data_IF_172330925305
#
_entry.id   IF_172330925305
#
_cell.length_a   1.000
_cell.length_b   1.000
_cell.length_c   1.000
_cell.angle_alpha   90.00
_cell.angle_beta   90.00
_cell.angle_gamma   90.00
#
_symmetry.space_group_name_H-M   'P 1'
#
loop_
_entity.id
_entity.type
_entity.pdbx_description
1 polymer ?
#
# COMPACT_ATOMS: atom_id res chain seq x y z
N UNK A 1 -0.93 9.35 13.46
CA UNK A 1 -1.14 7.31 13.33
C UNK A 1 -0.09 6.50 13.45
N UNK A 2 0.20 5.37 13.37
CA UNK A 2 1.29 4.62 12.69
C UNK A 2 0.85 3.69 12.07
N UNK A 3 1.72 2.82 11.64
CA UNK A 3 1.42 1.42 10.80
C UNK A 3 0.97 0.26 11.57
N UNK A 4 0.20 -1.19 11.06
CA UNK A 4 -0.17 -1.99 11.65
C UNK A 4 0.96 -2.57 12.35
N UNK A 5 2.11 -2.82 12.16
CA UNK A 5 3.38 -3.49 12.29
C UNK A 5 3.86 -2.91 13.63
N UNK A 6 3.98 -1.36 13.42
CA UNK A 6 4.62 -1.00 14.80
C UNK A 6 3.14 -0.91 15.76
N UNK A 7 2.30 -1.06 15.66
CA UNK A 7 1.16 -1.42 16.29
C UNK A 7 1.21 -2.99 17.19
N UNK A 8 1.41 -3.58 16.32
CA UNK A 8 1.64 -4.66 16.64
C UNK A 8 3.07 -5.04 17.72
N UNK A 9 4.12 -4.61 17.42
CA UNK A 9 5.56 -4.51 17.81
C UNK A 9 4.99 -3.71 19.51
N UNK A 10 4.49 -2.87 19.49
CA UNK A 10 4.31 -2.03 20.99
C UNK A 10 3.21 -2.84 21.78
N UNK A 11 1.91 -3.85 20.94
CA UNK A 11 1.27 -4.34 21.81
C UNK A 11 2.34 -5.81 22.62
N UNK A 12 3.06 -6.06 21.91
CA UNK A 12 4.00 -7.26 21.88
C UNK A 12 4.56 -7.08 23.12
N UNK A 13 5.10 -5.92 23.23
CA UNK A 13 5.80 -5.05 24.33
C UNK A 13 4.82 -4.57 25.63
N UNK A 14 3.94 -5.45 25.71
CA UNK A 14 2.64 -4.45 26.49
C UNK A 14 2.75 -2.93 26.98
N UNK A 15 2.90 -1.95 25.70
CA UNK A 15 2.67 -0.66 25.32
C UNK A 15 1.60 0.15 25.28
N UNK A 16 0.55 -1.04 24.94
CA UNK A 16 -0.65 -0.79 24.68
C UNK A 16 -2.06 -0.90 25.53
N UNK A 17 -3.40 -0.25 25.61
CA UNK A 17 -4.36 -0.60 26.81
C UNK A 17 -5.47 -1.00 25.69
N UNK A 18 -6.00 -2.34 25.60
CA UNK A 18 -7.14 -2.96 25.21
C UNK A 18 -8.49 -1.53 25.54
N UNK A 19 -8.76 -1.98 24.65
CA UNK A 19 -10.58 -0.91 24.65
C UNK A 19 -10.93 -1.51 23.69
N UNK A 20 -12.33 -1.66 23.41
CA UNK A 20 -13.10 -2.12 22.58
C UNK A 20 -14.21 -0.96 22.19
N UNK A 21 -13.90 0.21 21.24
CA UNK A 21 -15.12 1.06 21.17
C UNK A 21 -15.98 0.46 20.69
N UNK A 22 -17.37 1.18 20.49
CA UNK A 22 -18.61 0.50 20.30
C UNK A 22 -18.50 0.74 18.47
N UNK A 23 -18.09 1.86 18.19
CA UNK A 23 -17.65 2.05 16.73
C UNK A 23 -16.99 0.85 15.90
N UNK A 24 -16.30 0.09 16.47
CA UNK A 24 -15.28 -0.94 16.14
C UNK A 24 -16.31 -2.05 15.45
N UNK A 25 -17.54 -2.04 15.80
CA UNK A 25 -18.31 -3.26 15.20
C UNK A 25 -18.75 -2.81 14.06
N UNK A 26 -18.47 -1.15 13.53
CA UNK A 26 -18.17 -1.18 11.89
C UNK A 26 -17.10 -1.44 10.84
N UNK A 27 -16.26 -2.03 11.84
CA UNK A 27 -14.69 -2.87 10.79
C UNK A 27 -15.36 -3.53 9.55
N UNK A 28 -14.76 -2.74 8.43
CA UNK A 28 -15.49 -3.50 7.03
C UNK A 28 -14.59 -5.52 6.90
N UNK A 29 -13.42 -5.47 8.00
CA UNK A 29 -12.57 -6.69 7.93
C UNK A 29 -12.07 -6.53 9.46
N UNK A 30 -12.34 -8.03 9.80
CA UNK A 30 -12.25 -8.37 11.16
C UNK A 30 -9.98 -8.12 11.46
N UNK A 31 -9.43 -8.44 10.43
CA UNK A 31 -8.18 -8.37 10.26
C UNK A 31 -7.43 -6.91 9.77
N UNK A 32 -8.31 -5.67 10.22
CA UNK A 32 -8.50 -4.29 10.43
C UNK A 32 -7.91 -3.70 12.15
N UNK A 33 -7.83 -5.19 12.71
CA UNK A 33 -8.19 -4.90 14.36
C UNK A 33 -6.61 -5.97 15.03
N UNK A 34 -6.20 -5.32 16.25
CA UNK A 34 -5.11 -6.40 16.71
C UNK A 34 -6.16 -7.23 17.29
N UNK A 35 -5.32 -8.40 18.39
CA UNK A 35 -5.41 -9.23 18.96
C UNK A 35 -6.04 -8.16 20.52
N UNK A 36 -7.04 -8.79 20.88
CA UNK A 36 -8.26 -7.99 22.34
C UNK A 36 -8.47 -6.84 22.07
N UNK A 37 -8.57 -6.30 20.90
CA UNK A 37 -8.45 -4.75 20.76
C UNK A 37 -7.61 -4.20 21.41
N UNK A 38 -6.49 -4.31 21.04
CA UNK A 38 -5.32 -3.31 21.64
C UNK A 38 -4.92 -1.87 20.66
N UNK A 39 -4.90 -2.30 19.01
CA UNK A 39 -5.04 -1.38 18.20
C UNK A 39 -6.28 -1.70 16.62
N UNK A 40 -6.81 -0.64 16.65
CA UNK A 40 -7.44 -0.26 15.21
C UNK A 40 -7.21 0.18 14.18
N UNK A 41 -7.63 -0.65 13.10
CA UNK A 41 -7.39 0.50 11.61
C UNK A 41 -8.13 1.49 11.33
N UNK A 42 -7.83 2.48 10.80
CA UNK A 42 -8.05 3.39 10.50
C UNK A 42 -8.07 4.09 8.94
N UNK A 43 -7.55 3.75 8.19
CA UNK A 43 -7.30 4.07 6.77
C UNK A 43 -6.12 2.77 6.05
N UNK A 44 -6.51 2.45 5.16
CA UNK A 44 -5.97 1.07 4.46
C UNK A 44 -4.95 2.24 2.91
N UNK A 45 -4.13 2.12 2.55
CA UNK A 45 -3.50 2.05 1.35
C UNK A 45 -2.88 1.39 0.56
N UNK A 46 -3.28 0.54 -0.88
CA UNK A 46 -2.72 -0.21 -1.12
C UNK A 46 -1.70 -0.24 -2.18
N UNK A 47 -0.85 -0.84 -2.03
CA UNK A 47 0.55 -0.94 -3.19
C UNK A 47 -0.41 -1.64 -4.29
N UNK A 48 -0.39 -0.86 -5.64
CA UNK A 48 -0.79 -0.92 -6.70
C UNK A 48 0.07 -0.61 -7.61
N UNK A 49 -0.53 -0.28 -8.78
CA UNK A 49 -0.33 -0.05 -10.18
C UNK A 49 -1.01 0.92 -10.74
N UNK A 50 -0.09 2.58 -10.79
CA UNK A 50 0.10 3.51 -11.47
C UNK A 50 -0.13 3.65 -12.74
N UNK A 51 -0.91 3.91 -14.06
CA UNK A 51 -0.50 3.57 -15.46
C UNK A 51 -0.62 4.62 -15.94
N UNK A 52 -0.38 5.24 -17.25
CA UNK A 52 -0.86 6.28 -18.08
C UNK A 52 -1.36 5.92 -18.91
N UNK A 53 -2.75 5.54 -19.19
CA UNK A 53 -3.65 5.21 -20.25
C UNK A 53 -3.32 5.79 -21.62
N UNK A 54 -2.99 7.26 -21.54
CA UNK A 54 -2.70 7.99 -22.83
C UNK A 54 -1.46 7.18 -23.50
N UNK A 55 -0.39 7.06 -22.53
CA UNK A 55 0.98 6.34 -23.29
C UNK A 55 0.74 5.20 -24.02
N UNK A 56 0.20 4.36 -23.13
CA UNK A 56 -0.28 2.67 -23.33
C UNK A 56 -0.50 3.12 -24.70
N UNK A 57 -1.89 4.00 -24.71
CA UNK A 57 -2.92 3.85 -25.98
C UNK A 57 -2.03 4.20 -27.15
N UNK A 58 -1.08 5.15 -27.11
CA UNK A 58 -0.47 5.38 -28.40
C UNK A 58 0.27 4.20 -28.60
N UNK A 59 0.91 3.53 -28.08
CA UNK A 59 2.15 2.15 -28.26
C UNK A 59 1.12 1.47 -28.44
N UNK A 60 0.04 1.16 -28.44
CA UNK A 60 -1.08 0.20 -28.66
C UNK A 60 -0.61 -1.19 -27.62
N UNK A 61 -0.63 -1.04 -26.65
CA UNK A 61 -0.07 -1.72 -25.42
C UNK A 61 -1.42 -1.57 -24.69
N UNK A 62 -1.79 -2.92 -23.65
CA UNK A 62 -2.77 -3.14 -22.78
C UNK A 62 -2.58 -2.62 -21.66
N UNK A 63 -2.74 -2.55 -20.46
CA UNK A 63 -2.23 -1.93 -19.09
C UNK A 63 -2.39 -2.96 -18.60
N UNK A 64 -1.24 -3.58 -17.90
CA UNK A 64 -1.09 -4.31 -16.54
C UNK A 64 -2.78 -4.58 -15.74
N UNK A 65 -3.03 -5.86 -14.79
CA UNK A 65 -4.06 -5.95 -14.60
C UNK A 65 -3.40 -7.07 -13.42
N UNK A 66 -1.77 -7.33 -13.30
CA UNK A 66 -1.66 -8.34 -12.46
C UNK A 66 -0.04 -8.02 -11.98
N UNK A 67 0.53 -8.55 -11.15
CA UNK A 67 1.92 -8.67 -10.47
C UNK A 67 2.81 -8.94 -11.80
N UNK A 68 2.43 -10.31 -12.47
CA UNK A 68 2.83 -11.19 -13.24
C UNK A 68 2.78 -10.47 -14.45
N UNK A 69 1.77 -9.49 -14.92
CA UNK A 69 1.89 -8.79 -16.12
C UNK A 69 2.98 -8.43 -16.40
N UNK A 70 3.56 -7.45 -15.06
CA UNK A 70 5.23 -6.51 -15.46
C UNK A 70 6.16 -7.59 -16.05
N UNK A 71 6.24 -8.32 -16.21
CA UNK A 71 7.25 -9.72 -16.77
C UNK A 71 7.39 -9.86 -18.60
N UNK A 72 6.18 -9.31 -18.61
CA UNK A 72 6.22 -9.31 -20.22
C UNK A 72 6.81 -7.96 -21.13
N UNK A 73 7.64 -8.80 -21.86
CA UNK A 73 8.32 -7.94 -22.81
C UNK A 73 7.76 -6.83 -23.74
N UNK A 74 6.91 -6.47 -23.84
CA UNK A 74 5.84 -5.43 -24.25
C UNK A 74 6.34 -4.25 -22.95
N UNK A 75 6.36 -4.21 -21.96
CA UNK A 75 6.86 -3.38 -20.81
C UNK A 75 8.07 -3.13 -20.76
N UNK A 76 9.01 -3.38 -21.31
CA UNK A 76 10.92 -3.02 -21.24
C UNK A 76 10.85 -1.61 -21.31
N UNK A 77 11.62 -1.09 -20.30
CA UNK A 77 12.24 0.22 -20.06
C UNK A 77 10.65 1.08 -19.62
N UNK A 78 9.47 0.55 -19.29
CA UNK A 78 8.29 1.42 -19.04
C UNK A 78 8.16 1.40 -17.78
N UNK A 79 8.48 0.05 -16.47
CA UNK A 79 8.40 0.30 -15.42
C UNK A 79 8.96 1.54 -14.26
N UNK A 80 8.23 1.78 -13.83
CA UNK A 80 8.82 2.35 -12.56
C UNK A 80 8.77 1.72 -10.81
N UNK A 81 9.68 1.02 -9.91
CA UNK A 81 9.30 0.56 -9.07
C UNK A 81 10.35 1.39 -8.06
N UNK A 82 9.64 1.00 -6.46
CA UNK A 82 10.07 1.49 -5.45
C UNK A 82 11.31 0.54 -5.03
N UNK A 83 12.07 1.37 -4.42
CA UNK A 83 13.92 1.14 -4.21
C UNK A 83 13.22 -0.47 -2.55
N UNK A 84 13.76 -1.03 -2.49
CA UNK A 84 13.59 -2.43 -1.28
C UNK A 84 13.83 -1.87 -0.30
N UNK A 85 14.44 -0.76 0.18
CA UNK A 85 14.85 -0.16 1.17
C UNK A 85 13.55 0.22 1.44
N UNK A 86 12.64 0.88 1.03
CA UNK A 86 11.37 1.63 1.31
C UNK A 86 10.39 0.74 1.96
N UNK A 87 9.30 1.25 2.13
CA UNK A 87 8.06 0.48 2.87
C UNK A 87 7.20 0.02 1.36
N UNK A 88 7.03 0.48 0.27
CA UNK A 88 6.55 0.51 -1.17
C UNK A 88 7.43 -0.65 -1.47
N UNK A 89 8.50 -0.58 -1.56
CA UNK A 89 9.65 -1.92 -2.21
C UNK A 89 9.17 -3.05 -1.42
N UNK A 90 9.78 -2.97 0.05
CA UNK A 90 9.09 -4.33 1.06
C UNK A 90 7.64 -4.74 0.67
N UNK A 91 6.68 -3.98 0.45
CA UNK A 91 5.08 -4.43 0.10
C UNK A 91 5.14 -5.21 -1.25
N UNK A 92 6.23 -4.89 -2.25
CA UNK A 92 6.32 -5.55 -3.35
C UNK A 92 6.92 -6.93 -3.34
N UNK A 93 8.06 -6.90 -2.44
CA UNK A 93 8.96 -7.71 -2.69
C UNK A 93 7.38 -8.90 -1.42
N UNK A 94 7.19 -8.54 -0.64
CA UNK A 94 5.91 -9.49 -0.11
C UNK A 94 4.78 -9.76 -1.02
N UNK A 95 4.45 -8.88 -1.70
CA UNK A 95 3.25 -9.30 -2.51
C UNK A 95 4.03 -10.50 -3.37
N UNK A 96 5.32 -10.26 -3.81
CA UNK A 96 5.75 -11.53 -4.25
C UNK A 96 5.94 -12.99 -3.91
N UNK A 97 6.15 -12.58 -2.52
CA UNK A 97 6.40 -13.96 -1.15
C UNK A 97 4.99 -14.87 -1.50
N UNK A 98 3.94 -13.58 -1.32
CA UNK A 98 2.51 -14.17 -1.02
C UNK A 98 1.78 -14.69 -2.71
N UNK A 99 2.20 -14.50 -3.47
CA UNK A 99 1.67 -14.88 -4.90
C UNK A 99 2.45 -15.93 -5.19
N UNK A 100 3.83 -16.07 -5.51
CA UNK A 100 4.70 -16.65 -6.14
C UNK A 100 5.73 -17.40 -5.11
N UNK A 101 5.78 -17.38 -3.88
CA UNK A 101 6.29 -18.63 -2.92
C UNK A 101 7.82 -18.76 -3.53
N UNK A 102 8.07 -19.81 -3.60
CA UNK A 102 9.22 -20.33 -3.53
C UNK A 102 10.11 -19.46 -4.96
N UNK A 103 9.70 -18.35 -6.13
CA UNK A 103 9.46 -18.33 -6.80
C UNK A 103 9.44 -16.80 -7.15
N UNK A 104 9.46 -16.13 -5.72
CA UNK A 104 9.14 -14.66 -5.58
C UNK A 104 10.94 -13.79 -5.57
N UNK A 105 11.78 -14.71 -5.96
CA UNK A 105 12.76 -14.02 -5.93
C UNK A 105 13.12 -14.23 -7.38
N UNK A 106 12.90 -14.82 -8.54
CA UNK A 106 12.92 -15.59 -9.68
C UNK A 106 11.76 -14.36 -10.16
N UNK A 107 10.75 -13.76 -9.93
CA UNK A 107 9.78 -13.08 -10.48
C UNK A 107 10.22 -11.82 -10.36
N UNK A 108 11.00 -11.41 -9.32
CA UNK A 108 11.74 -9.69 -8.99
C UNK A 108 12.65 -9.23 -9.97
N UNK A 109 13.07 -10.92 -10.41
CA UNK A 109 14.23 -10.49 -11.06
C UNK A 109 13.75 -10.92 -12.89
N UNK A 110 13.09 -11.17 -13.23
CA UNK A 110 12.36 -11.39 -14.16
C UNK A 110 11.42 -9.94 -14.74
N UNK A 111 11.37 -9.29 -13.59
CA UNK A 111 10.21 -7.91 -13.51
C UNK A 111 11.24 -6.70 -13.69
N UNK A 112 12.35 -7.03 -12.98
CA UNK A 112 13.93 -5.56 -13.32
C UNK A 112 14.37 -5.75 -14.83
N UNK A 113 14.17 -6.52 -15.52
CA UNK A 113 14.47 -6.72 -16.70
C UNK A 113 13.66 -5.75 -17.88
N UNK A 114 12.21 -5.26 -17.52
CA UNK A 114 11.27 -4.32 -17.84
C UNK A 114 11.51 -2.88 -16.80
N UNK A 115 12.33 -3.11 -15.66
CA UNK A 115 12.33 -1.73 -15.19
C UNK A 115 13.67 -0.69 -15.51
N UNK A 116 13.18 0.73 -15.81
CA UNK A 116 13.89 1.67 -16.32
C UNK A 116 14.62 2.28 -15.19
N UNK A 117 13.65 2.47 -14.29
CA UNK A 117 14.15 3.04 -12.94
C UNK A 117 13.67 2.35 -12.03
N UNK A 118 14.45 3.08 -10.42
CA UNK A 118 13.92 2.60 -9.43
C UNK A 118 13.66 4.38 -8.52
N UNK A 119 12.75 4.55 -7.42
CA UNK A 119 12.71 5.33 -6.60
C UNK A 119 12.18 5.49 -5.64
N UNK A 120 13.12 6.32 -4.46
CA UNK A 120 13.41 6.39 -3.35
C UNK A 120 11.91 6.02 -2.68
N UNK A 121 10.71 6.82 -3.03
CA UNK A 121 9.56 7.15 -3.02
C UNK A 121 8.41 6.97 -3.76
N UNK A 122 7.09 6.69 -3.72
CA UNK A 122 6.18 6.15 -4.54
C UNK A 122 5.16 7.92 -5.01
N UNK A 123 5.92 8.63 -4.32
CA UNK A 123 4.99 10.37 -4.50
C UNK A 123 5.85 10.65 -5.83
N UNK A 124 7.09 10.56 -6.42
CA UNK A 124 7.42 10.81 -7.91
C UNK A 124 7.10 10.27 -8.85
N UNK A 125 6.91 8.81 -8.09
CA UNK A 125 6.79 8.15 -10.03
C UNK A 125 5.14 8.29 -10.25
N UNK A 126 4.28 8.92 -9.02
CA UNK A 126 3.02 9.32 -9.71
C UNK A 126 3.11 10.61 -10.22
N UNK A 127 3.80 11.17 -10.21
CA UNK A 127 3.66 12.59 -10.98
C UNK A 127 4.72 12.55 -11.88
N UNK A 128 5.27 11.48 -12.66
CA UNK A 128 5.65 11.03 -13.77
C UNK A 128 4.79 9.89 -14.18
N UNK A 129 3.81 9.32 -13.65
CA UNK A 129 2.58 8.70 -14.73
C UNK A 129 2.10 9.60 -15.07
N UNK A 130 2.02 10.79 -14.26
CA UNK A 130 0.70 11.99 -14.27
C UNK A 130 1.16 12.89 -15.96
N UNK A 131 2.18 13.11 -16.01
CA UNK A 131 2.70 13.34 -16.88
C UNK A 131 3.10 12.81 -18.22
N UNK A 132 3.48 11.63 -18.11
CA UNK A 132 3.51 10.53 -19.06
C UNK A 132 5.15 10.61 -19.16
N UNK A 133 5.76 10.60 -18.40
CA UNK A 133 7.15 10.33 -18.56
C UNK A 133 7.42 8.91 -17.75
N UNK A 134 6.55 8.38 -17.22
CA UNK A 134 6.74 7.10 -16.79
C UNK A 134 5.12 6.47 -17.45
N UNK A 135 5.08 5.28 -18.02
CA UNK A 135 4.00 4.79 -17.91
C UNK A 135 3.39 3.83 -17.05
N UNK A 136 4.27 2.83 -16.45
CA UNK A 136 3.45 1.93 -15.37
C UNK A 136 4.46 1.96 -14.39
N UNK A 137 3.59 1.75 -12.87
CA UNK A 137 4.74 2.55 -11.59
C UNK A 137 3.79 1.57 -10.51
N UNK A 138 4.83 1.12 -9.95
CA UNK A 138 4.47 0.76 -8.70
C UNK A 138 4.37 1.07 -7.47
N UNK A 139 3.56 1.38 -6.28
CA UNK A 139 3.61 2.60 -5.88
C UNK A 139 2.53 2.44 -4.74
N UNK A 140 2.08 3.52 -3.94
CA UNK A 140 0.88 3.70 -2.69
C UNK A 140 -0.07 3.90 -3.81
N UNK A 141 -1.56 3.72 -3.70
CA UNK A 141 -2.33 4.27 -4.72
C UNK A 141 -2.67 5.41 -4.56
N UNK A 142 -2.93 6.00 -3.28
CA UNK A 142 -3.22 7.40 -2.44
C UNK A 142 -2.08 8.83 -3.25
N UNK A 143 -1.23 7.76 -3.81
CA UNK A 143 -0.27 8.96 -4.39
C UNK A 143 -0.69 9.70 -5.74
N UNK A 144 -0.98 8.31 -6.65
CA UNK A 144 -1.67 8.71 -7.84
C UNK A 144 -2.80 9.22 -7.85
N UNK A 145 -4.17 8.78 -6.64
CA UNK A 145 -5.42 9.27 -6.12
C UNK A 145 -5.21 10.96 -6.02
N UNK A 146 -4.15 11.41 -5.67
CA UNK A 146 -3.46 12.51 -5.26
C UNK A 146 -3.27 13.26 -7.13
N UNK A 147 -2.34 12.81 -7.58
CA UNK A 147 -2.38 13.46 -9.03
C UNK A 147 -3.26 13.63 -9.84
N UNK A 148 -4.38 12.94 -9.72
CA UNK A 148 -5.94 12.97 -10.51
C UNK A 148 -6.32 13.86 -9.44
N UNK A 149 -6.49 13.78 -8.31
CA UNK A 149 -7.78 14.52 -7.84
C UNK A 149 -7.62 16.51 -7.69
N UNK A 150 -6.23 16.50 -7.57
CA UNK A 150 -5.01 17.67 -7.29
C UNK A 150 -4.47 18.59 -8.53
N UNK A 151 -4.22 17.60 -9.09
CA UNK A 151 -3.57 17.92 -10.38
C UNK A 151 -3.97 17.80 -11.51
N UNK A 152 -4.99 17.13 -11.69
CA UNK A 152 -5.91 16.77 -12.77
C UNK A 152 -5.34 15.73 -13.81
N UNK A 153 -4.31 15.22 -13.52
CA UNK A 153 -3.64 14.26 -14.66
C UNK A 153 -4.67 13.03 -14.61
N UNK A 154 -5.41 13.37 -15.55
CA UNK A 154 -7.37 11.98 -15.77
C UNK A 154 -6.56 10.99 -16.45
N UNK A 155 -5.45 10.92 -17.07
CA UNK A 155 -4.84 9.76 -17.54
C UNK A 155 -3.83 8.63 -16.63
N UNK A 156 -3.91 8.88 -15.75
CA UNK A 156 -3.74 7.57 -14.73
C UNK A 156 -4.72 6.73 -14.04
N UNK A 157 -5.12 5.53 -14.45
CA UNK A 157 -5.50 4.56 -14.10
C UNK A 157 -4.93 4.50 -13.07
N UNK A 158 -5.34 3.82 -11.50
CA UNK A 158 -4.96 3.50 -10.73
C UNK A 158 -5.86 1.84 -10.42
N UNK A 159 -4.92 0.76 -10.09
CA UNK A 159 -5.62 -0.26 -10.33
C UNK A 159 -5.03 -1.22 -8.83
N UNK A 160 -5.90 -2.25 -8.16
CA UNK A 160 -5.42 -3.20 -7.63
C UNK A 160 -5.24 -4.56 -8.32
N UNK A 161 -3.85 -4.96 -8.08
CA UNK A 161 -3.91 -6.35 -9.06
C UNK A 161 -4.28 -7.15 -8.99
N UNK A 162 -5.24 -8.01 -9.82
CA UNK A 162 -6.32 -9.41 -9.47
C UNK A 162 -5.27 -10.45 -8.98
N UNK A 163 -3.72 -10.44 -8.75
CA UNK A 163 -3.16 -11.59 -8.18
C UNK A 163 -2.84 -11.28 -6.67
N UNK A 164 -3.36 -10.06 -6.18
CA UNK A 164 -3.51 -9.85 -4.96
C UNK A 164 -3.14 -8.63 -4.49
N UNK A 165 -2.74 -8.33 -3.49
CA UNK A 165 -2.19 -6.22 -3.61
C UNK A 165 -1.68 -6.21 -2.16
N UNK A 166 -0.85 -6.31 -1.48
CA UNK A 166 -0.12 -6.14 -0.72
C UNK A 166 -0.95 -4.43 0.12
N UNK A 167 -1.37 -4.12 1.59
CA UNK A 167 -1.44 -2.54 1.96
C UNK A 167 -1.01 -2.03 3.12
N UNK A 168 -0.50 -0.67 3.14
CA UNK A 168 -0.76 -0.08 4.33
C UNK A 168 -1.47 0.54 5.29
N UNK A 169 -1.78 -0.91 6.47
CA UNK A 169 -3.04 -0.17 7.01
C UNK A 169 -2.87 0.86 8.34
N UNK A 170 -2.97 1.88 8.44
CA UNK A 170 -2.86 3.21 9.25
C UNK A 170 -3.74 2.86 10.64
N UNK A 171 -2.72 2.62 11.81
CA UNK A 171 -4.35 2.07 12.97
C UNK A 171 -4.07 3.71 13.79
N UNK A 172 -4.54 3.18 14.85
CA UNK A 172 -4.91 3.85 16.13
C UNK A 172 -4.90 2.90 17.52
N UNK A 173 -4.19 3.77 18.60
CA UNK A 173 -4.12 2.68 19.86
C UNK A 173 -4.46 3.53 20.93
N UNK A 174 -4.72 3.07 22.10
CA UNK A 174 -4.37 3.57 23.47
C UNK A 174 -2.73 3.34 24.06
N UNK A 175 -1.98 3.73 24.36
CA UNK A 175 -1.04 4.09 24.99
C UNK A 175 -1.17 3.23 26.32
N UNK A 176 -0.65 2.70 27.17
CA UNK A 176 -0.83 2.08 28.31
C UNK A 176 0.10 3.37 29.24
N UNK A 177 0.73 4.28 29.09
CA UNK A 177 1.08 5.64 29.54
C UNK A 177 -0.01 6.87 29.57
N UNK A 178 -1.08 6.38 29.00
CA UNK A 178 -1.92 7.60 28.53
C UNK A 178 -2.60 8.40 29.64
N UNK A 179 -1.92 9.61 30.01
CA UNK A 179 -2.61 10.36 31.26
C UNK A 179 -3.93 10.61 31.01
N UNK A 180 -4.44 10.51 30.02
CA UNK A 180 -5.75 10.93 29.97
C UNK A 180 -6.88 10.10 28.89
N UNK A 181 -6.54 8.96 29.94
CA UNK A 181 -7.25 7.53 28.90
C UNK A 181 -8.81 7.32 28.52
N UNK A 182 -9.60 8.33 29.27
CA UNK A 182 -10.96 8.92 28.93
C UNK A 182 -11.40 9.12 27.73
N UNK A 183 -10.33 10.51 27.59
CA UNK A 183 -10.30 11.43 25.90
C UNK A 183 -10.16 9.88 25.44
N UNK A 184 -9.13 9.12 25.09
CA UNK A 184 -8.10 8.72 24.36
C UNK A 184 -9.46 7.66 23.96
N UNK A 185 -10.05 6.94 24.60
CA UNK A 185 -11.51 6.31 24.60
C UNK A 185 -12.61 6.98 24.00
N UNK A 186 -12.62 8.18 24.04
CA UNK A 186 -13.54 8.97 22.99
C UNK A 186 -12.64 9.35 21.85
N UNK A 187 -11.71 9.65 21.33
CA UNK A 187 -10.71 9.52 20.07
C UNK A 187 -11.09 8.38 19.50
N UNK A 188 -10.94 7.52 20.02
CA UNK A 188 -10.94 5.94 19.26
C UNK A 188 -12.32 5.49 18.84
N UNK A 189 -13.54 5.85 19.77
CA UNK A 189 -14.97 6.19 19.14
C UNK A 189 -14.77 7.30 17.80
N UNK A 190 -14.51 8.33 17.95
CA UNK A 190 -14.35 9.26 16.70
C UNK A 190 -13.78 8.59 15.32
N UNK A 191 -12.46 8.19 15.83
CA UNK A 191 -11.57 8.22 14.72
C UNK A 191 -12.41 6.43 13.97
N UNK A 192 -12.49 5.78 14.42
CA UNK A 192 -13.15 4.93 13.98
C UNK A 192 -14.83 4.75 13.56
N UNK A 193 -15.49 6.05 13.37
CA UNK A 193 -16.98 6.45 13.32
C UNK A 193 -16.70 6.80 11.35
N UNK A 194 -17.52 6.38 10.52
CA UNK A 194 -17.89 6.86 9.31
C UNK A 194 -17.46 8.57 8.79
N UNK A 195 -18.24 9.18 10.00
CA UNK A 195 -17.77 10.38 9.66
C UNK A 195 -16.40 10.90 9.77
N UNK A 196 -15.58 10.51 10.62
CA UNK A 196 -14.28 10.60 10.58
C UNK A 196 -13.50 10.50 9.47
N UNK A 197 -13.13 8.83 8.98
CA UNK A 197 -13.07 8.62 8.02
C UNK A 197 -13.90 9.17 6.51
N UNK A 198 -14.64 9.85 6.33
CA UNK A 198 -14.70 10.95 5.24
C UNK A 198 -13.93 11.70 5.03
N UNK A 199 -13.92 12.31 6.61
CA UNK A 199 -12.86 13.34 6.57
C UNK A 199 -11.31 13.25 5.86
N UNK A 200 -10.87 11.96 5.67
CA UNK A 200 -9.54 12.04 4.84
C UNK A 200 -9.68 12.18 3.40
N UNK A 201 -10.40 11.62 2.89
CA UNK A 201 -10.36 12.10 1.60
C UNK A 201 -10.62 13.17 1.23
N UNK A 202 -12.02 14.07 2.29
CA UNK A 202 -12.42 15.79 1.89
C UNK A 202 -10.66 17.15 2.49
N UNK A 203 -10.26 16.22 2.70
CA UNK A 203 -8.87 17.08 3.23
C UNK A 203 -7.67 16.87 2.37
N UNK A 204 -7.60 16.31 1.34
CA UNK A 204 -6.28 15.88 0.53
C UNK A 204 -6.00 14.29 1.56
N UNK A 205 -6.72 13.58 2.14
CA UNK A 205 -5.87 12.26 2.31
C UNK A 205 -6.58 11.32 1.82
N UNK A 206 -6.14 10.81 0.52
CA UNK A 206 -6.75 10.05 -0.52
C UNK A 206 -6.50 8.63 0.01
N UNK A 207 -7.02 8.09 1.17
CA UNK A 207 -6.72 6.63 1.91
C UNK A 207 -8.13 5.74 1.87
N UNK A 208 -7.93 4.90 1.63
CA UNK A 208 -9.32 3.88 1.78
C UNK A 208 -9.81 4.29 3.30
N UNK A 209 -11.15 3.56 3.59
CA UNK A 209 -11.70 3.82 5.11
C UNK A 209 -11.63 1.64 5.22
N UNK A 210 -11.51 1.81 6.59
CA UNK A 210 -11.57 0.78 7.30
C UNK A 210 -12.94 0.28 8.05
N UNK A 211 -14.11 1.49 7.84
CA UNK A 211 -15.33 1.27 8.52
C UNK A 211 -16.27 1.40 7.54
N UNK A 212 -17.62 0.37 7.21
CA UNK A 212 -18.46 0.57 6.32
C UNK A 212 -19.43 1.70 6.65
N UNK A 213 -19.85 1.90 5.55
CA UNK A 213 -21.25 3.49 5.43
C UNK A 213 -20.49 4.72 5.40
N UNK A 214 -18.99 5.02 5.25
CA UNK A 214 -17.95 5.86 4.73
C UNK A 214 -19.24 6.33 3.46
N UNK A 215 -19.42 7.65 3.37
CA UNK A 215 -19.50 8.32 2.20
C UNK A 215 -18.29 9.74 1.77
N UNK A 216 -17.73 8.93 0.82
CA UNK A 216 -16.56 9.35 0.14
C UNK A 216 -16.98 10.63 -0.90
N UNK A 217 -16.42 11.20 -1.43
CA UNK A 217 -16.30 12.19 -2.15
C UNK A 217 -16.84 11.74 -3.83
N UNK A 218 -17.83 12.12 -4.80
CA UNK A 218 -17.67 11.68 -6.00
C UNK A 218 -16.40 11.17 -6.81
N UNK A 219 -15.60 12.30 -6.80
CA UNK A 219 -14.31 12.52 -7.31
C UNK A 219 -13.22 11.26 -7.27
N UNK A 220 -13.64 11.00 -5.62
CA UNK A 220 -12.64 9.60 -5.22
C UNK A 220 -13.53 8.70 -5.67
N UNK A 221 -14.94 8.22 -5.30
CA UNK A 221 -15.40 6.85 -6.06
C UNK A 221 -14.94 6.83 -7.44
N UNK A 222 -15.12 7.96 -8.53
CA UNK A 222 -14.53 7.69 -9.85
C UNK A 222 -13.57 7.00 -10.13
N UNK A 223 -12.37 6.61 -8.73
CA UNK A 223 -11.25 6.31 -9.57
C UNK A 223 -11.55 4.96 -9.61
N UNK A 224 -12.31 4.21 -8.90
CA UNK A 224 -13.00 3.26 -9.13
C UNK A 224 -11.82 1.45 -8.24
N UNK A 225 -11.11 2.14 -7.51
CA UNK A 225 -10.54 1.35 -6.92
C UNK A 225 -11.24 0.06 -6.03
N UNK A 226 -10.87 -1.12 -6.27
CA UNK A 226 -11.69 -2.34 -5.46
C UNK A 226 -10.45 -2.80 -4.69
N UNK A 227 -11.05 -2.94 -3.42
CA UNK A 227 -9.84 -3.79 -2.39
C UNK A 227 -10.15 -4.90 -2.13
N UNK A 228 -11.19 -5.54 -2.64
CA UNK A 228 -11.44 -7.06 -2.65
C UNK A 228 -9.98 -8.07 -2.73
N UNK A 229 -9.43 -7.44 -3.58
CA UNK A 229 -7.75 -8.33 -3.44
C UNK A 229 -6.79 -8.00 -2.66
N UNK A 230 -7.19 -7.54 -1.73
CA UNK A 230 -6.33 -6.97 -0.72
C UNK A 230 -5.81 -8.17 -0.19
N UNK A 231 -4.27 -8.50 -0.02
CA UNK A 231 -3.86 -9.85 0.57
C UNK A 231 -3.33 -9.94 2.35
N UNK A 232 -1.93 -8.72 2.02
CA UNK A 232 -1.08 -9.09 3.29
C UNK A 232 -0.90 -7.52 3.30
N UNK A 233 -0.27 -7.33 4.95
CA UNK A 233 0.53 -6.41 5.09
C UNK A 233 2.42 -6.44 5.23
N UNK A 234 2.92 -5.19 5.71
CA UNK A 234 4.24 -6.12 6.36
C UNK A 234 3.98 -7.03 7.32
N UNK A 235 5.02 -8.12 7.06
CA UNK A 235 4.87 -9.32 8.34
C UNK A 235 5.90 -8.70 9.65
N UNK A 236 5.52 -9.22 10.73
CA UNK A 236 6.17 -9.30 11.89
C UNK A 236 7.15 -10.25 12.43
N UNK A 237 8.22 -10.48 12.90
CA UNK A 237 8.32 -11.51 13.53
C UNK A 237 9.32 -12.44 12.28
N UNK A 238 9.23 -13.69 12.66
CA UNK A 238 9.89 -14.64 12.00
C UNK A 238 9.44 -14.73 10.38
N UNK A 239 8.19 -13.85 9.86
CA UNK A 239 8.02 -13.62 8.41
C UNK A 239 8.77 -12.56 7.86
N UNK A 240 9.17 -12.02 9.06
CA UNK A 240 9.40 -10.57 8.51
C UNK A 240 11.25 -10.92 7.88
N UNK A 241 11.80 -11.71 8.65
CA UNK A 241 13.22 -12.43 8.18
C UNK A 241 13.07 -13.13 6.93
N UNK A 242 12.42 -13.35 6.40
CA UNK A 242 12.09 -14.30 5.46
C UNK A 242 11.65 -13.33 4.29
N UNK A 243 10.99 -11.92 4.10
CA UNK A 243 10.65 -10.78 3.64
C UNK A 243 12.71 -9.99 3.61
N UNK A 244 13.03 -9.84 4.76
CA UNK A 244 14.52 -9.33 4.44
C UNK A 244 15.33 -10.20 3.40
N UNK A 245 15.65 -11.81 3.81
CA UNK A 245 16.05 -12.52 3.62
C UNK A 245 16.38 -12.76 1.53
N UNK A 246 14.83 -12.77 1.64
CA UNK A 246 14.56 -12.53 -0.44
C UNK A 246 14.77 -10.92 -0.56
N UNK A 247 14.66 -9.87 -0.07
CA UNK A 247 15.21 -8.54 -0.75
C UNK A 247 16.46 -8.29 -0.57
N UNK A 248 17.46 -9.21 -0.12
CA UNK A 248 18.77 -9.20 0.03
C UNK A 248 19.32 -10.07 -0.93
N UNK A 249 18.84 -11.16 -1.44
CA UNK A 249 19.23 -12.23 -2.27
C UNK A 249 18.92 -11.29 -3.86
N UNK A 250 17.79 -10.84 -3.88
CA UNK A 250 17.47 -10.08 -5.25
C UNK A 250 17.91 -8.51 -5.35
N UNK A 251 18.68 -7.79 -4.23
CA UNK A 251 19.47 -6.71 -4.57
C UNK A 251 20.98 -7.26 -4.58
N UNK A 252 21.42 -8.07 -3.75
CA UNK A 252 22.72 -8.86 -4.45
C UNK A 252 23.11 -9.39 -5.69
N UNK A 253 21.55 -10.02 -6.48
CA UNK A 253 22.05 -10.33 -7.84
C UNK A 253 21.69 -8.71 -8.66
N UNK A 254 21.02 -7.57 -8.32
CA UNK A 254 21.25 -6.68 -9.07
C UNK A 254 22.11 -5.52 -8.91
N UNK A 255 22.89 -5.98 -8.00
CA UNK A 255 23.93 -5.54 -7.51
C UNK A 255 24.96 -6.06 -7.18
N UNK A 256 26.33 -6.57 -7.81
CA UNK A 256 26.91 -7.44 -7.48
C UNK A 256 28.42 -6.98 -7.35
N UNK A 257 28.71 -7.39 -6.15
CA UNK A 257 30.11 -6.65 -5.45
C UNK A 257 30.94 -6.63 -6.65
N UNK A 258 31.67 -5.16 -6.81
CA UNK A 258 33.03 -5.31 -7.78
C UNK A 258 33.52 -6.27 -7.35
N UNK A 259 33.95 -7.02 -8.65
CA UNK A 259 34.93 -8.02 -8.59
C UNK A 259 36.32 -7.12 -8.47
N UNK A 260 36.73 -7.72 -7.41
CA UNK A 260 38.32 -7.20 -6.70
C UNK A 260 39.24 -7.49 -7.46
#
# INVERSE_FOLDING_TARGET
GADSAALEEAAAMDGLTAYVPAAAAGLSDGDFAGVDGQWYGVAVDPLGLMVNTASLKQMEIDAPDSWEDLTKLEYWELIWLPEYDTTEGQLLAQAALDTFGDKAEKFLLEVDENVSRYTEDGDPAARYVGTGECVVAAGLLSSGAAQRLENGYNDIRLAVPDDGAPYVLSGAAILRSAAHSAAAQLWMEFVLSPTCQALAAENGWYVWPTVEGVTLPEEFTQLNVDLDDLTCRLPTGENAETLTALIEAVQATLNPPAES
#
